data_IF_607235554010
#
_entry.id   IF_607235554010
#
_cell.length_a   1.000
_cell.length_b   1.000
_cell.length_c   1.000
_cell.angle_alpha   90.00
_cell.angle_beta   90.00
_cell.angle_gamma   90.00
#
_symmetry.space_group_name_H-M   'P 1'
#
loop_
_entity.id
_entity.type
_entity.pdbx_description
1 polymer ?
#
# COMPACT_ATOMS: atom_id res chain seq x y z
N UNK A 1 4.03 8.45 4.80
CA UNK A 1 3.51 7.94 3.68
C UNK A 1 2.25 7.25 4.36
N UNK A 2 1.00 7.14 3.83
CA UNK A 2 -0.37 7.04 4.14
C UNK A 2 -0.90 5.98 3.51
N UNK A 3 -2.16 5.11 3.93
CA UNK A 3 -3.16 4.35 3.26
C UNK A 3 -3.13 5.03 1.39
N UNK A 4 -3.54 6.07 1.78
CA UNK A 4 -4.19 6.80 0.47
C UNK A 4 -2.37 6.83 -0.69
N UNK A 5 -1.25 6.72 -0.13
CA UNK A 5 0.12 7.19 -0.85
C UNK A 5 0.28 5.82 -1.43
N UNK A 6 0.23 4.82 -0.69
CA UNK A 6 0.39 3.48 -1.05
C UNK A 6 -0.08 2.84 -2.37
N UNK A 7 -1.78 3.18 -1.97
CA UNK A 7 -2.50 2.90 -2.79
C UNK A 7 -2.50 3.33 -4.30
N UNK A 8 -1.96 5.10 -4.46
CA UNK A 8 -1.52 5.54 -5.21
C UNK A 8 -0.34 5.07 -6.20
N UNK A 9 1.21 4.55 -5.18
CA UNK A 9 2.11 3.64 -5.69
C UNK A 9 2.12 2.45 -5.98
N UNK A 10 0.70 1.85 -5.27
CA UNK A 10 0.07 0.64 -6.63
C UNK A 10 -0.49 0.73 -7.48
N UNK A 11 -1.25 1.27 -7.44
CA UNK A 11 -1.55 2.20 -8.93
C UNK A 11 -0.80 2.60 -10.59
N UNK A 12 0.21 3.60 -9.76
CA UNK A 12 1.47 3.65 -10.51
C UNK A 12 2.16 2.37 -11.12
N UNK A 13 2.51 1.38 -10.34
CA UNK A 13 3.30 0.35 -10.43
C UNK A 13 2.54 -0.88 -11.19
N UNK A 14 0.89 -0.82 -10.70
CA UNK A 14 0.13 -1.43 -11.87
C UNK A 14 -0.39 -1.27 -13.54
N UNK A 15 -0.34 0.18 -13.40
CA UNK A 15 -0.09 0.86 -15.08
C UNK A 15 1.29 0.36 -15.53
N UNK A 16 2.47 0.94 -15.03
CA UNK A 16 3.65 0.00 -15.66
C UNK A 16 3.17 -1.55 -16.20
N UNK A 17 2.65 -2.21 -15.16
CA UNK A 17 3.21 -3.64 -15.66
C UNK A 17 2.04 -3.71 -16.52
N UNK A 18 0.93 -2.79 -17.03
CA UNK A 18 -0.05 -2.97 -18.00
C UNK A 18 0.92 -2.83 -19.28
N UNK A 19 2.21 -2.50 -19.58
CA UNK A 19 3.09 -1.88 -20.70
C UNK A 19 3.67 -3.12 -21.18
N UNK A 20 3.83 -3.99 -20.09
CA UNK A 20 4.69 -5.36 -20.62
C UNK A 20 3.60 -5.97 -21.12
N UNK A 21 2.47 -6.15 -20.25
CA UNK A 21 1.64 -6.90 -20.95
C UNK A 21 0.90 -6.75 -22.18
N UNK A 22 1.13 -5.42 -22.97
CA UNK A 22 0.60 -4.74 -24.04
C UNK A 22 1.94 -5.58 -24.71
N UNK A 23 2.65 -4.91 -24.89
CA UNK A 23 4.07 -5.26 -25.74
C UNK A 23 4.28 -6.72 -25.63
N UNK A 24 4.59 -7.78 -24.93
CA UNK A 24 4.37 -9.08 -25.14
C UNK A 24 2.83 -10.13 -25.50
N UNK A 25 1.96 -9.36 -25.06
CA UNK A 25 0.59 -10.62 -25.32
C UNK A 25 0.40 -11.31 -23.94
N UNK A 26 0.94 -11.30 -22.93
CA UNK A 26 1.26 -12.24 -21.78
C UNK A 26 0.92 -11.22 -20.60
N UNK A 27 -0.64 -12.09 -20.04
CA UNK A 27 -0.48 -11.53 -18.57
C UNK A 27 0.36 -11.77 -17.44
N UNK A 28 1.03 -10.59 -16.55
CA UNK A 28 1.29 -10.70 -15.44
C UNK A 28 1.37 -12.24 -14.36
N UNK A 29 0.56 -12.67 -14.32
CA UNK A 29 0.54 -14.15 -13.54
C UNK A 29 1.41 -15.18 -14.43
N UNK A 30 1.26 -15.07 -15.80
CA UNK A 30 2.23 -16.29 -16.76
C UNK A 30 3.37 -16.08 -17.02
N UNK A 31 3.85 -14.75 -16.83
CA UNK A 31 5.05 -13.93 -16.35
C UNK A 31 5.51 -14.65 -14.96
N UNK A 32 5.23 -14.77 -14.42
CA UNK A 32 5.67 -14.66 -12.66
C UNK A 32 5.84 -15.95 -12.29
N UNK A 33 5.07 -17.11 -13.25
CA UNK A 33 5.44 -18.32 -13.21
C UNK A 33 6.55 -18.77 -13.79
N UNK A 34 7.10 -18.24 -14.89
CA UNK A 34 7.72 -18.62 -15.78
C UNK A 34 8.96 -18.18 -14.74
N UNK A 35 8.84 -16.60 -13.84
CA UNK A 35 10.31 -16.65 -13.49
C UNK A 35 10.29 -17.07 -12.11
N UNK A 36 9.40 -18.05 -11.51
CA UNK A 36 9.34 -18.19 -10.44
C UNK A 36 10.32 -19.90 -11.13
N UNK A 37 10.23 -19.82 -12.11
CA UNK A 37 10.41 -21.31 -12.89
C UNK A 37 12.45 -20.83 -12.90
N UNK A 38 12.60 -19.75 -12.78
CA UNK A 38 14.16 -19.45 -13.20
C UNK A 38 13.87 -19.96 -14.59
N UNK A 39 12.92 -19.21 -15.51
CA UNK A 39 13.15 -19.54 -17.36
C UNK A 39 13.60 -18.17 -17.43
N UNK A 40 14.82 -17.88 -18.66
CA UNK A 40 14.75 -16.41 -19.16
C UNK A 40 14.33 -16.63 -20.69
N UNK A 41 14.03 -14.95 -20.87
CA UNK A 41 13.46 -15.06 -22.92
C UNK A 41 15.38 -15.68 -23.33
N UNK A 42 14.94 -16.34 -24.49
CA UNK A 42 15.87 -16.91 -25.41
C UNK A 42 16.87 -15.37 -26.17
N UNK A 43 15.85 -14.60 -26.21
CA UNK A 43 16.75 -13.39 -26.89
C UNK A 43 17.20 -12.40 -25.78
N UNK A 44 18.43 -12.27 -25.68
CA UNK A 44 19.29 -11.10 -24.75
C UNK A 44 18.30 -9.47 -25.28
N UNK A 45 17.67 -9.52 -26.31
CA UNK A 45 17.24 -7.79 -26.48
C UNK A 45 15.77 -7.89 -24.90
N UNK A 46 15.50 -8.98 -25.19
CA UNK A 46 14.41 -9.10 -23.90
C UNK A 46 14.37 -9.52 -22.67
N UNK A 47 15.85 -9.69 -22.41
CA UNK A 47 16.32 -9.82 -20.67
C UNK A 47 16.34 -8.75 -20.15
N UNK A 48 16.39 -7.31 -20.40
CA UNK A 48 16.35 -6.24 -19.95
C UNK A 48 15.11 -5.68 -19.20
N UNK A 49 14.13 -6.01 -20.63
CA UNK A 49 12.64 -5.58 -19.84
C UNK A 49 12.05 -6.77 -19.13
N UNK A 50 12.45 -7.92 -18.91
CA UNK A 50 12.47 -9.47 -18.25
C UNK A 50 12.66 -8.63 -16.25
N UNK A 51 14.08 -8.25 -16.53
CA UNK A 51 14.66 -7.71 -15.25
C UNK A 51 13.65 -6.66 -14.85
N UNK A 52 13.38 -5.68 -15.69
CA UNK A 52 12.62 -4.26 -15.28
C UNK A 52 11.41 -5.01 -14.67
N UNK A 53 10.47 -5.79 -15.73
CA UNK A 53 9.01 -6.33 -15.45
C UNK A 53 9.37 -6.90 -13.76
N UNK A 54 9.85 -7.94 -13.27
CA UNK A 54 10.44 -8.89 -12.14
C UNK A 54 10.82 -7.99 -11.13
N UNK A 55 11.76 -6.50 -11.37
CA UNK A 55 12.15 -5.48 -10.13
C UNK A 55 10.67 -4.91 -10.05
N UNK A 56 9.97 -3.97 -11.15
CA UNK A 56 8.81 -3.46 -10.53
C UNK A 56 7.44 -4.59 -9.74
N UNK A 57 7.29 -5.86 -10.37
CA UNK A 57 6.45 -6.79 -9.55
C UNK A 57 6.98 -7.00 -8.14
N UNK A 58 8.11 -7.46 -8.33
CA UNK A 58 8.65 -7.58 -6.79
C UNK A 58 8.02 -6.18 -5.62
N UNK A 59 8.46 -4.83 -6.45
CA UNK A 59 8.16 -3.50 -5.21
C UNK A 59 6.60 -3.64 -5.06
N UNK A 60 5.56 -4.24 -6.34
CA UNK A 60 4.45 -3.74 -6.39
C UNK A 60 4.00 -4.90 -4.88
N UNK A 61 4.39 -6.17 -5.00
CA UNK A 61 3.95 -7.10 -4.00
C UNK A 61 4.44 -6.58 -2.53
N UNK A 62 5.38 -6.28 -2.34
CA UNK A 62 6.08 -5.29 -1.54
C UNK A 62 5.01 -3.89 -0.86
N UNK A 63 4.47 -3.41 -2.04
CA UNK A 63 3.31 -1.82 -1.68
C UNK A 63 2.24 -2.83 -1.21
N UNK A 64 1.81 -3.81 -1.91
CA UNK A 64 0.57 -4.56 -1.47
C UNK A 64 0.58 -5.30 -0.05
N UNK A 65 1.66 -5.79 0.50
CA UNK A 65 1.71 -6.25 1.52
C UNK A 65 2.16 -5.34 2.88
N UNK A 66 2.99 -3.66 2.40
CA UNK A 66 2.72 -3.27 3.43
C UNK A 66 1.28 -2.60 3.53
N UNK A 67 0.58 -2.39 2.06
CA UNK A 67 -0.99 -1.85 2.12
C UNK A 67 -1.82 -2.48 3.46
N UNK A 68 -1.46 -3.91 3.19
CA UNK A 68 -2.53 -4.83 3.49
C UNK A 68 -1.86 -5.04 5.08
N UNK A 69 -1.06 -4.81 5.40
CA UNK A 69 -0.22 -4.78 6.62
C UNK A 69 -1.02 -3.38 7.65
N UNK A 70 -0.90 -2.41 7.19
CA UNK A 70 -1.50 -1.08 7.89
C UNK A 70 -2.82 -1.08 7.82
N UNK A 71 -3.48 -1.23 6.98
CA UNK A 71 -5.10 -1.41 6.77
C UNK A 71 -5.75 -2.29 7.97
N UNK A 72 -4.83 -3.65 8.08
CA UNK A 72 -5.31 -4.26 9.16
C UNK A 72 -4.67 -3.72 10.68
N UNK A 73 -3.94 -3.41 11.13
CA UNK A 73 -3.29 -2.28 12.20
C UNK A 73 -4.60 -1.24 12.57
N UNK A 74 -5.39 -1.15 10.96
CA UNK A 74 -6.18 0.23 11.32
C UNK A 74 -7.90 -0.12 11.75
N UNK A 75 -7.35 -1.58 11.07
CA UNK A 75 -9.03 -2.37 11.28
C UNK A 75 -9.27 -2.97 12.94
N UNK A 76 -8.10 -3.16 13.66
CA UNK A 76 -7.47 -4.11 14.83
C UNK A 76 -7.83 -2.63 15.70
N UNK A 77 -7.02 -1.96 15.65
CA UNK A 77 -6.98 -0.67 16.47
C UNK A 77 -8.70 -0.27 16.77
N UNK A 78 -9.64 0.02 15.60
CA UNK A 78 -11.32 0.07 15.75
C UNK A 78 -11.92 -0.98 15.56
N UNK A 79 -11.81 -1.84 16.84
CA UNK A 79 -12.75 -2.53 17.31
C UNK A 79 -14.12 -2.53 16.95
N UNK A 80 -14.52 -3.61 15.58
CA UNK A 80 -15.67 -3.26 15.08
C UNK A 80 -15.82 -2.15 13.87
N UNK A 81 -15.09 -2.08 12.97
CA UNK A 81 -15.23 -1.31 11.80
C UNK A 81 -15.65 -2.58 10.70
N UNK A 82 -17.39 -2.56 10.48
CA UNK A 82 -17.59 -2.77 8.83
C UNK A 82 -16.85 -2.47 7.57
N UNK A 83 -16.61 -3.72 6.78
CA UNK A 83 -15.98 -3.16 5.53
C UNK A 83 -16.77 -1.79 4.98
N UNK A 84 -18.13 -1.33 5.24
CA UNK A 84 -18.65 -0.30 4.82
C UNK A 84 -18.42 0.92 5.26
N UNK A 85 -17.23 0.62 6.42
CA UNK A 85 -17.06 2.00 7.12
C UNK A 85 -15.62 2.87 6.11
N UNK A 86 -14.67 1.66 6.21
CA UNK A 86 -13.61 1.58 4.95
C UNK A 86 -14.10 2.25 3.98
N UNK A 87 -14.80 1.55 3.28
CA UNK A 87 -15.21 2.13 1.95
C UNK A 87 -15.78 3.69 1.86
N UNK A 88 -16.45 3.93 3.08
CA UNK A 88 -17.04 5.28 3.11
C UNK A 88 -16.34 6.02 3.38
N UNK A 89 -15.11 5.52 4.16
CA UNK A 89 -13.83 6.93 4.60
C UNK A 89 -12.76 6.79 3.63
N UNK A 90 -12.39 5.93 2.49
CA UNK A 90 -11.74 6.03 1.71
C UNK A 90 -12.91 6.63 0.71
N UNK A 91 -13.72 6.89 0.26
CA UNK A 91 -14.49 7.79 -0.37
C UNK A 91 -14.86 8.65 -0.74
N UNK A 92 -14.28 9.09 0.82
CA UNK A 92 -14.06 10.50 1.52
C UNK A 92 -13.05 11.70 1.27
N UNK A 93 -12.38 11.18 0.35
CA UNK A 93 -10.57 11.42 0.43
C UNK A 93 -10.33 12.15 1.78
N UNK A 94 -10.84 12.09 2.84
CA UNK A 94 -10.13 12.64 4.44
C UNK A 94 -8.61 12.13 4.81
N UNK A 95 -7.88 13.25 4.73
CA UNK A 95 -6.55 12.40 5.39
C UNK A 95 -6.93 12.10 6.66
N UNK A 96 -6.53 11.28 6.70
CA UNK A 96 -6.31 10.27 8.83
C UNK A 96 -4.87 11.42 8.65
N UNK A 97 -5.10 12.32 9.99
CA UNK A 97 -4.10 12.56 10.47
C UNK A 97 -3.75 11.88 11.34
N UNK A 98 -2.44 10.96 11.85
CA UNK A 98 -1.92 10.06 12.71
C UNK A 98 -2.08 11.97 14.15
N UNK A 99 -2.41 12.05 14.79
CA UNK A 99 -2.46 12.63 16.01
C UNK A 99 -1.30 12.13 16.82
N UNK A 100 0.06 12.63 16.86
CA UNK A 100 0.84 12.84 17.85
C UNK A 100 0.19 13.67 19.06
N UNK A 101 -0.60 13.43 20.29
CA UNK A 101 -0.76 14.39 21.60
C UNK A 101 0.08 14.45 21.66
N UNK A 102 0.55 15.89 21.95
CA UNK A 102 1.51 16.37 22.95
C UNK A 102 0.62 16.35 24.34
N UNK A 103 1.35 15.78 25.37
CA UNK A 103 0.72 16.08 26.76
C UNK A 103 1.08 17.15 27.14
N UNK A 104 0.33 18.18 27.01
CA UNK A 104 -0.19 19.37 27.89
C UNK A 104 -0.42 19.38 29.22
N UNK A 105 0.51 19.13 30.01
CA UNK A 105 0.20 19.53 31.43
C UNK A 105 -0.67 20.94 31.92
N UNK A 106 -1.20 20.53 31.71
CA UNK A 106 -2.32 22.15 32.24
C UNK A 106 -2.08 22.62 33.99
N UNK A 107 -1.35 23.93 33.85
CA UNK A 107 -1.09 24.39 35.04
C UNK A 107 -2.09 25.57 35.72
N UNK A 108 -3.09 24.74 35.82
CA UNK A 108 -3.53 25.48 36.94
C UNK A 108 -5.62 24.55 36.77
N UNK A 109 -5.45 24.05 38.06
CA UNK A 109 -7.03 24.13 38.80
C UNK A 109 -6.70 24.25 40.45
N UNK A 110 -6.51 25.44 40.59
CA UNK A 110 -6.92 26.24 41.42
C UNK A 110 -8.99 26.30 41.91
N UNK A 111 -8.84 25.40 42.73
CA UNK A 111 -10.23 25.68 43.35
C UNK A 111 -10.46 25.17 45.14
N UNK A 112 -9.78 26.42 46.01
CA UNK A 112 -10.35 26.61 46.98
C UNK A 112 -11.31 25.40 47.67
N UNK A 113 -11.34 25.23 48.80
CA UNK A 113 -12.12 24.98 49.74
C UNK A 113 -11.66 24.63 50.97
N UNK A 114 -11.68 25.67 51.70
CA UNK A 114 -11.63 25.95 53.60
C UNK A 114 -13.05 25.10 54.06
N UNK A 115 -12.35 24.19 54.90
CA UNK A 115 -12.89 23.95 56.17
C UNK A 115 -11.65 23.27 56.95
#
# INVERSE_FOLDING_TARGET
>A
MNLDDIMRDIQAMREDMLIFERTYGIPTEIFYESYQRGELPPDRAWILDWSEWAATYELLQDRLNMYARQARQLADNTVSMKLSRLIEQASHRKPVALSHEPIVLSPDASLVRTV
#
